data_IF_662435723829
#
_entry.id   IF_662435723829
#
_cell.length_a   1.000
_cell.length_b   1.000
_cell.length_c   1.000
_cell.angle_alpha   90.00
_cell.angle_beta   90.00
_cell.angle_gamma   90.00
#
_symmetry.space_group_name_H-M   'P 1'
#
loop_
_entity.id
_entity.type
_entity.pdbx_description
1 polymer ?
#
# COMPACT_ATOMS: atom_id res chain seq x y z
N UNK A 1 -13.12 -7.27 -77.04
CA UNK A 1 -12.49 -6.77 -75.92
C UNK A 1 -12.29 -7.09 -74.63
N UNK A 2 -10.37 -7.75 -75.00
CA UNK A 2 -9.71 -8.16 -74.23
C UNK A 2 -9.63 -7.12 -73.11
N UNK A 3 -10.74 -7.45 -71.96
CA UNK A 3 -10.34 -6.82 -70.40
C UNK A 3 -8.83 -6.63 -70.23
N UNK A 4 -7.98 -5.83 -70.11
CA UNK A 4 -6.75 -5.79 -69.65
C UNK A 4 -6.93 -5.63 -68.08
N UNK A 5 -6.55 -6.95 -67.40
CA UNK A 5 -6.58 -6.91 -65.91
C UNK A 5 -4.95 -7.33 -64.86
N UNK A 6 -4.65 -5.60 -64.40
CA UNK A 6 -3.46 -5.52 -63.86
C UNK A 6 -2.98 -6.68 -63.22
N UNK A 7 -1.49 -7.26 -63.18
CA UNK A 7 -0.84 -7.92 -62.22
C UNK A 7 -1.80 -7.77 -60.46
N UNK A 8 -1.83 -9.09 -60.07
CA UNK A 8 -2.37 -8.89 -58.49
C UNK A 8 -1.30 -8.44 -57.87
N UNK A 9 -0.06 -8.83 -58.30
CA UNK A 9 1.12 -7.69 -57.84
C UNK A 9 1.34 -6.43 -57.99
N UNK A 10 0.94 -6.05 -59.34
CA UNK A 10 0.57 -4.64 -59.51
C UNK A 10 -0.03 -3.71 -58.59
N UNK A 11 -1.28 -4.70 -58.67
CA UNK A 11 -2.45 -3.55 -58.15
C UNK A 11 -2.85 -3.38 -56.33
N UNK A 12 -1.53 -4.61 -55.74
CA UNK A 12 -1.19 -4.60 -54.08
C UNK A 12 -0.06 -2.99 -54.00
N UNK A 13 1.07 -3.53 -55.01
CA UNK A 13 2.05 -2.66 -55.36
C UNK A 13 1.41 -0.88 -55.29
N UNK A 14 0.48 -0.75 -56.20
CA UNK A 14 0.18 0.62 -56.69
C UNK A 14 -1.11 1.25 -55.24
N UNK A 15 -1.42 -0.06 -54.79
CA UNK A 15 -2.63 0.57 -53.17
C UNK A 15 -1.06 0.71 -51.90
N UNK A 16 -0.07 0.34 -51.64
CA UNK A 16 0.79 0.60 -51.07
C UNK A 16 1.40 1.78 -51.35
N UNK A 17 1.67 2.21 -52.91
CA UNK A 17 2.30 3.69 -52.90
C UNK A 17 2.18 4.76 -52.72
N UNK A 18 2.72 5.56 -51.86
CA UNK A 18 2.24 7.28 -51.70
C UNK A 18 1.35 7.76 -52.54
N UNK A 19 0.17 8.31 -51.76
CA UNK A 19 -0.60 9.30 -52.80
C UNK A 19 -0.12 10.26 -53.87
N UNK A 20 0.87 11.24 -53.48
CA UNK A 20 1.58 12.13 -54.32
C UNK A 20 2.49 11.35 -55.46
N UNK A 21 2.98 10.10 -55.36
CA UNK A 21 3.67 9.32 -56.39
C UNK A 21 2.44 8.77 -57.12
N UNK A 22 1.28 8.35 -56.99
CA UNK A 22 0.00 7.56 -57.63
C UNK A 22 -0.07 9.15 -58.55
N UNK A 23 -0.04 10.25 -57.90
CA UNK A 23 -0.87 11.55 -58.83
C UNK A 23 -0.13 11.82 -59.60
N UNK A 24 1.31 11.84 -59.53
CA UNK A 24 2.30 11.94 -60.50
C UNK A 24 2.57 11.17 -61.78
N UNK A 25 2.08 9.49 -61.76
CA UNK A 25 2.18 8.44 -62.71
C UNK A 25 1.15 9.02 -63.21
N UNK A 26 -0.25 9.24 -62.61
CA UNK A 26 -1.44 9.00 -63.33
C UNK A 26 -1.40 10.62 -64.23
N UNK A 27 -0.99 11.51 -63.76
CA UNK A 27 -0.68 12.86 -64.89
C UNK A 27 0.23 12.18 -65.82
N UNK A 28 1.18 11.83 -65.89
CA UNK A 28 2.12 11.54 -67.03
C UNK A 28 1.23 10.72 -67.67
N UNK A 29 0.63 9.67 -67.34
CA UNK A 29 -0.43 8.70 -68.02
C UNK A 29 -1.60 9.57 -68.79
N UNK A 30 -2.06 10.51 -68.18
CA UNK A 30 -2.84 11.86 -69.22
C UNK A 30 -2.38 12.59 -69.90
N UNK A 31 -1.00 12.66 -70.06
CA UNK A 31 -0.16 13.39 -70.53
C UNK A 31 -0.04 12.72 -71.85
N UNK A 32 0.25 11.55 -71.54
CA UNK A 32 0.33 10.62 -73.03
C UNK A 32 -1.03 10.02 -73.59
N UNK A 33 -1.90 10.05 -72.53
CA UNK A 33 -3.26 10.14 -73.65
C UNK A 33 -3.32 11.66 -74.25
N UNK A 34 -3.42 12.45 -73.79
CA UNK A 34 -3.13 13.59 -74.75
C UNK A 34 -2.28 13.83 -75.62
N UNK A 35 -1.49 13.18 -76.19
CA UNK A 35 -0.53 13.31 -76.39
C UNK A 35 -0.68 12.54 -77.87
N UNK A 36 -1.20 11.61 -77.47
CA UNK A 36 -2.00 10.59 -78.85
C UNK A 36 -3.49 10.99 -79.18
N UNK A 37 -4.20 11.97 -78.73
CA UNK A 37 -5.27 12.84 -79.55
C UNK A 37 -4.80 13.36 -81.28
N UNK A 38 -5.99 13.58 -82.19
CA UNK A 38 -5.45 13.71 -83.08
C UNK A 38 -5.31 15.05 -83.22
N UNK A 39 -5.94 15.78 -82.59
CA UNK A 39 -5.68 17.30 -82.63
C UNK A 39 -4.90 18.05 -82.00
N UNK A 40 -3.96 17.21 -81.19
CA UNK A 40 -2.72 17.44 -80.09
C UNK A 40 -1.58 17.92 -81.55
N UNK A 41 -1.45 19.62 -81.21
CA UNK A 41 -0.27 20.17 -81.31
C UNK A 41 1.00 19.64 -81.02
N UNK A 42 1.94 18.85 -81.88
CA UNK A 42 2.43 17.63 -81.42
C UNK A 42 4.19 18.73 -80.94
N UNK A 43 3.98 19.50 -81.88
CA UNK A 43 5.61 20.98 -81.83
C UNK A 43 5.67 21.99 -80.90
N UNK A 44 4.32 22.02 -80.03
CA UNK A 44 4.38 22.99 -79.04
C UNK A 44 3.77 21.67 -77.24
N UNK A 45 3.92 20.79 -77.32
CA UNK A 45 3.23 20.07 -76.40
C UNK A 45 4.46 19.91 -75.78
N UNK A 46 4.06 19.91 -74.37
CA UNK A 46 5.17 19.57 -73.04
C UNK A 46 4.36 18.58 -72.14
N UNK A 47 5.12 17.84 -71.71
CA UNK A 47 4.70 16.96 -70.55
C UNK A 47 4.47 18.23 -68.92
N UNK A 48 3.35 17.38 -68.13
CA UNK A 48 3.25 18.32 -67.09
C UNK A 48 4.36 17.94 -66.08
N UNK A 49 5.15 17.11 -66.17
CA UNK A 49 6.22 16.39 -65.48
C UNK A 49 7.46 16.44 -66.01
N UNK A 50 8.43 17.07 -66.47
CA UNK A 50 9.35 17.25 -67.52
C UNK A 50 10.56 15.87 -67.03
N UNK A 51 10.19 15.33 -65.95
CA UNK A 51 10.83 14.11 -65.49
C UNK A 51 10.13 13.08 -64.97
N UNK A 52 9.65 12.25 -65.01
CA UNK A 52 8.73 11.35 -64.32
C UNK A 52 9.79 10.68 -63.24
N UNK A 53 10.70 10.11 -63.36
CA UNK A 53 11.72 9.38 -62.23
C UNK A 53 11.76 9.97 -61.46
N UNK A 54 12.82 11.73 -61.89
CA UNK A 54 13.68 11.74 -60.61
C UNK A 54 12.11 12.74 -59.98
N UNK A 55 10.77 12.98 -60.42
CA UNK A 55 9.66 13.39 -59.80
C UNK A 55 9.52 12.49 -58.63
N UNK A 56 9.01 11.20 -58.85
CA UNK A 56 8.81 10.07 -58.32
C UNK A 56 9.92 9.82 -57.05
N UNK A 57 11.71 9.54 -57.27
CA UNK A 57 12.32 9.98 -56.50
C UNK A 57 12.31 11.01 -55.06
N UNK A 58 12.31 12.12 -55.62
CA UNK A 58 12.03 13.14 -54.74
C UNK A 58 10.42 12.81 -53.93
N UNK A 59 9.07 12.75 -54.35
CA UNK A 59 8.25 12.30 -53.61
C UNK A 59 8.48 11.08 -52.52
N UNK A 60 9.03 10.17 -53.21
CA UNK A 60 9.48 8.75 -52.24
C UNK A 60 10.41 9.51 -51.21
N UNK A 61 11.48 10.59 -51.32
CA UNK A 61 12.33 10.56 -50.30
C UNK A 61 11.48 11.27 -49.25
N UNK A 62 10.54 12.19 -49.95
CA UNK A 62 9.77 13.45 -49.29
C UNK A 62 8.84 12.18 -47.78
N UNK A 63 8.40 11.33 -48.54
CA UNK A 63 7.74 10.49 -47.52
C UNK A 63 8.46 9.28 -46.73
N UNK A 64 9.83 9.05 -47.44
CA UNK A 64 10.60 8.76 -45.99
C UNK A 64 10.87 9.35 -45.46
N UNK A 65 11.06 10.84 -45.24
CA UNK A 65 11.95 11.54 -44.30
C UNK A 65 10.21 12.32 -43.18
N UNK A 66 9.25 11.85 -44.02
CA UNK A 66 8.13 11.52 -42.94
C UNK A 66 7.93 11.13 -42.45
N UNK A 67 8.10 9.74 -42.73
CA UNK A 67 7.73 8.37 -41.60
C UNK A 67 8.89 8.17 -40.86
N UNK A 68 10.42 8.49 -41.12
CA UNK A 68 11.16 8.45 -40.31
C UNK A 68 10.82 9.45 -38.88
N UNK A 69 10.96 11.32 -39.03
CA UNK A 69 10.22 11.52 -38.22
C UNK A 69 9.36 11.41 -37.39
N UNK A 70 8.05 10.82 -37.90
CA UNK A 70 7.27 9.99 -37.14
C UNK A 70 7.27 9.02 -36.21
N UNK A 71 8.81 8.43 -36.53
CA UNK A 71 9.26 7.28 -35.76
C UNK A 71 9.83 7.85 -34.60
N UNK A 72 10.99 9.35 -35.20
CA UNK A 72 11.05 9.89 -34.41
C UNK A 72 10.82 10.29 -32.79
N UNK A 73 9.43 10.73 -33.29
CA UNK A 73 8.19 11.12 -32.58
C UNK A 73 7.52 10.45 -31.86
N UNK A 74 7.78 8.96 -32.16
CA UNK A 74 7.18 7.81 -31.52
C UNK A 74 8.02 7.62 -30.27
N UNK A 75 9.23 7.19 -30.69
CA UNK A 75 10.43 6.85 -30.05
C UNK A 75 10.44 8.39 -28.40
N UNK A 76 10.44 9.12 -28.91
CA UNK A 76 10.69 9.93 -27.83
C UNK A 76 9.20 10.03 -26.68
N UNK A 77 8.19 9.71 -27.19
CA UNK A 77 7.34 9.78 -26.48
C UNK A 77 7.41 8.71 -25.62
N UNK A 78 7.85 7.56 -26.35
CA UNK A 78 8.08 5.73 -25.32
C UNK A 78 9.67 6.51 -23.98
N UNK A 79 10.28 7.21 -24.53
CA UNK A 79 10.92 7.20 -23.64
C UNK A 79 11.10 8.48 -22.77
N UNK A 80 9.36 9.31 -23.01
CA UNK A 80 8.98 10.11 -22.54
C UNK A 80 8.36 9.13 -21.12
N UNK A 81 7.23 8.20 -21.42
CA UNK A 81 6.57 7.86 -20.73
C UNK A 81 7.27 7.01 -19.71
N UNK A 82 8.46 6.12 -19.94
CA UNK A 82 8.94 5.35 -19.27
C UNK A 82 10.23 6.55 -18.22
N UNK A 83 10.50 7.27 -18.83
CA UNK A 83 11.06 8.32 -17.63
C UNK A 83 9.71 8.88 -16.44
N UNK A 84 8.79 9.15 -17.06
CA UNK A 84 7.59 9.87 -15.73
C UNK A 84 7.06 8.07 -15.09
N UNK A 85 7.45 6.91 -15.38
CA UNK A 85 6.93 6.05 -15.13
C UNK A 85 8.53 5.44 -13.95
N UNK A 86 9.38 5.76 -14.32
CA UNK A 86 10.74 5.59 -13.46
C UNK A 86 10.45 6.74 -11.99
N UNK A 87 9.38 7.94 -12.58
CA UNK A 87 9.54 8.74 -11.93
C UNK A 87 8.89 8.86 -10.85
N UNK A 88 7.24 8.13 -11.43
CA UNK A 88 6.43 7.61 -10.37
C UNK A 88 6.70 6.47 -8.93
N UNK A 89 7.43 5.42 -9.60
CA UNK A 89 7.72 4.45 -9.20
C UNK A 89 9.35 4.76 -8.00
N UNK A 90 10.25 5.75 -8.21
CA UNK A 90 10.99 6.33 -7.36
C UNK A 90 10.27 7.22 -6.34
N UNK A 91 9.10 7.76 -6.65
CA UNK A 91 8.35 9.03 -5.57
C UNK A 91 7.80 7.68 -4.75
N UNK A 92 6.76 6.61 -5.28
CA UNK A 92 6.19 5.24 -4.22
C UNK A 92 7.28 5.10 -3.64
N UNK A 93 8.40 4.50 -3.78
CA UNK A 93 9.40 3.80 -3.27
C UNK A 93 9.77 4.62 -2.06
N UNK A 94 10.22 6.14 -2.40
CA UNK A 94 10.70 7.37 -1.47
C UNK A 94 9.49 7.34 -0.27
N UNK A 95 8.00 7.88 -0.54
CA UNK A 95 6.83 7.54 0.04
C UNK A 95 6.80 6.31 1.40
N UNK A 96 6.96 5.29 0.50
CA UNK A 96 7.32 4.08 1.59
C UNK A 96 8.14 4.03 2.47
N UNK A 97 8.91 4.43 2.36
CA UNK A 97 10.13 4.45 3.06
C UNK A 97 10.26 5.52 3.93
N UNK A 98 9.47 6.89 4.12
CA UNK A 98 9.10 8.08 5.01
C UNK A 98 7.89 6.98 6.13
N UNK A 99 7.31 6.44 5.15
CA UNK A 99 5.85 5.66 5.96
C UNK A 99 6.46 4.76 7.29
N UNK A 100 7.51 3.93 6.50
CA UNK A 100 8.01 3.06 7.31
C UNK A 100 9.17 3.29 8.41
N UNK A 101 9.46 4.47 8.04
CA UNK A 101 10.55 5.31 9.11
C UNK A 101 9.20 6.14 10.57
N UNK A 102 8.65 6.32 9.92
CA UNK A 102 7.63 7.20 10.68
C UNK A 102 7.36 6.16 11.65
N UNK A 103 6.45 4.87 11.18
CA UNK A 103 5.97 3.79 12.13
C UNK A 103 6.80 3.09 12.96
N UNK A 104 8.65 3.33 12.37
CA UNK A 104 9.49 2.72 13.72
C UNK A 104 9.50 3.99 14.39
N UNK A 105 9.41 5.23 14.47
CA UNK A 105 9.99 5.92 15.09
C UNK A 105 8.62 5.64 16.49
N UNK A 106 7.56 5.90 16.04
CA UNK A 106 6.34 5.54 16.53
C UNK A 106 6.10 4.93 17.32
N UNK A 107 6.62 3.44 16.77
CA UNK A 107 7.08 1.96 17.93
C UNK A 107 8.12 2.45 18.95
N UNK A 108 9.02 3.27 18.52
CA UNK A 108 10.20 3.12 19.85
C UNK A 108 9.79 4.37 20.64
N UNK A 109 8.56 5.31 20.54
CA UNK A 109 8.12 6.34 21.22
C UNK A 109 7.27 5.70 22.18
N UNK A 110 6.25 4.72 21.42
CA UNK A 110 5.78 3.93 22.16
C UNK A 110 6.34 3.13 23.39
N UNK A 111 7.14 2.42 22.74
CA UNK A 111 8.11 1.08 23.39
C UNK A 111 8.93 2.04 24.89
N UNK A 112 9.10 3.15 24.83
CA UNK A 112 9.87 4.52 25.19
C UNK A 112 9.08 4.59 27.12
N UNK A 113 8.00 4.71 26.37
CA UNK A 113 6.59 5.36 27.64
C UNK A 113 6.33 3.99 27.64
N UNK A 114 5.96 2.84 27.82
CA UNK A 114 5.36 1.66 28.43
C UNK A 114 6.93 1.06 29.36
N UNK A 115 8.27 1.56 29.11
CA UNK A 115 8.99 1.45 29.74
C UNK A 115 9.42 1.98 30.80
N UNK A 116 8.96 3.71 30.47
CA UNK A 116 8.80 4.64 31.45
C UNK A 116 7.67 4.35 32.37
N UNK A 117 6.62 4.44 32.19
CA UNK A 117 5.65 3.40 32.86
C UNK A 117 5.68 1.97 33.63
N UNK A 118 6.10 1.31 32.95
CA UNK A 118 6.45 0.62 34.26
C UNK A 118 7.77 0.56 35.25
N UNK A 119 8.80 1.38 34.60
CA UNK A 119 9.40 2.00 35.88
C UNK A 119 8.61 2.75 37.04
N UNK A 120 7.95 3.75 36.45
CA UNK A 120 7.11 4.16 37.48
C UNK A 120 6.20 3.29 38.09
N UNK A 121 5.72 2.34 37.79
CA UNK A 121 4.71 1.80 38.57
C UNK A 121 5.45 0.57 39.71
N UNK A 122 7.01 0.64 39.33
CA UNK A 122 7.47 -0.30 39.98
C UNK A 122 8.22 0.18 41.48
N UNK A 123 8.42 1.75 41.35
CA UNK A 123 8.63 2.69 41.82
C UNK A 123 7.45 2.73 43.05
N UNK A 124 6.34 3.16 42.62
CA UNK A 124 5.35 3.09 43.41
C UNK A 124 4.96 1.82 43.92
N UNK A 125 5.11 0.59 44.10
CA UNK A 125 5.03 -0.26 44.42
C UNK A 125 6.10 -0.51 45.22
N UNK A 126 7.54 -0.30 45.02
CA UNK A 126 7.90 -0.61 46.05
C UNK A 126 8.11 0.81 47.21
N UNK A 127 7.52 1.77 47.02
CA UNK A 127 7.56 2.61 47.82
C UNK A 127 6.01 2.62 48.89
N UNK A 128 4.70 1.10 47.91
CA UNK A 128 3.87 0.83 48.89
C UNK A 128 4.34 -0.63 49.91
N UNK A 129 5.05 -0.70 49.61
CA UNK A 129 6.17 -2.13 49.98
C UNK A 129 6.92 -1.42 51.62
N UNK A 130 7.80 -0.26 50.94
CA UNK A 130 8.16 0.24 52.28
C UNK A 130 7.56 0.80 53.53
N UNK A 131 6.32 1.46 53.04
CA UNK A 131 5.21 1.87 53.33
C UNK A 131 4.45 0.83 54.45
N UNK A 132 4.23 -0.43 53.99
CA UNK A 132 3.89 -1.74 54.86
C UNK A 132 4.64 -1.94 55.45
N UNK A 133 6.38 -2.53 55.39
CA UNK A 133 7.31 -2.41 56.34
C UNK A 133 6.99 -1.52 57.18
N UNK A 134 7.60 -0.44 57.22
CA UNK A 134 7.73 0.65 57.90
C UNK A 134 6.32 0.24 59.35
N UNK A 135 4.81 0.36 58.55
CA UNK A 135 3.80 0.30 59.18
C UNK A 135 3.79 -0.73 60.07
N UNK A 136 4.68 -1.89 60.08
CA UNK A 136 4.43 -3.23 60.53
C UNK A 136 5.82 -2.72 61.65
N UNK A 137 6.80 -2.41 61.39
CA UNK A 137 7.64 -2.43 62.42
C UNK A 137 7.35 -1.39 63.15
N UNK A 138 6.95 -0.24 63.42
CA UNK A 138 6.05 0.39 64.35
C UNK A 138 5.11 -0.01 64.86
N UNK A 139 4.17 -1.15 64.35
CA UNK A 139 2.93 -2.07 65.09
C UNK A 139 4.39 -2.84 65.82
N UNK A 140 5.54 -3.36 65.27
CA UNK A 140 5.71 -4.62 66.46
C UNK A 140 6.63 -3.24 67.64
N UNK A 141 7.08 -2.74 66.94
CA UNK A 141 7.65 -1.69 68.08
C UNK A 141 6.81 -1.09 69.52
N UNK A 142 5.44 -1.13 68.84
CA UNK A 142 4.60 -0.62 70.01
C UNK A 142 3.79 -1.61 70.85
N UNK A 143 3.69 -2.97 70.37
CA UNK A 143 3.33 -4.22 70.90
C UNK A 143 4.80 -4.90 71.47
N UNK A 144 6.08 -4.61 71.39
CA UNK A 144 6.85 -4.65 72.03
C UNK A 144 7.01 -3.78 73.38
N UNK A 145 6.93 -2.33 73.25
CA UNK A 145 6.48 -1.54 74.21
C UNK A 145 5.71 -1.86 75.44
N UNK A 146 4.00 -2.15 74.55
CA UNK A 146 3.20 -2.39 75.61
C UNK A 146 3.66 -3.74 76.27
N UNK A 147 4.18 -4.56 75.79
CA UNK A 147 4.79 -5.46 76.29
C UNK A 147 5.82 -5.79 77.75
N UNK A 148 7.08 -4.60 77.39
CA UNK A 148 7.77 -4.14 78.21
C UNK A 148 6.67 -3.53 79.56
N UNK A 149 6.18 -3.06 79.36
CA UNK A 149 5.08 -1.90 80.24
C UNK A 149 4.26 -3.17 81.34
N UNK A 150 4.06 -4.12 80.65
CA UNK A 150 3.19 -5.06 81.16
C UNK A 150 3.77 -6.07 81.89
N UNK A 151 5.02 -6.13 82.01
CA UNK A 151 5.95 -6.83 82.56
C UNK A 151 6.26 -6.06 83.91
N UNK A 152 7.10 -4.62 83.60
CA UNK A 152 6.76 -3.61 84.92
C UNK A 152 6.13 -3.93 85.86
N UNK A 153 4.65 -3.55 84.85
CA UNK A 153 3.49 -3.74 86.22
C UNK A 153 3.43 -4.94 87.26
N UNK A 154 3.79 -6.08 86.58
CA UNK A 154 4.01 -7.63 87.00
C UNK A 154 4.62 -7.37 88.28
N UNK A 155 6.09 -7.21 87.64
CA UNK A 155 7.50 -6.72 88.42
C UNK A 155 6.97 -5.89 90.20
N UNK A 156 6.41 -4.88 89.92
CA UNK A 156 5.93 -3.86 90.51
C UNK A 156 4.68 -4.53 91.66
N UNK A 157 3.90 -5.55 91.18
CA UNK A 157 2.84 -6.48 91.68
C UNK A 157 3.25 -7.62 92.62
N UNK A 158 4.17 -7.79 92.09
CA UNK A 158 5.17 -9.22 92.69
C UNK A 158 5.66 -8.29 93.94
N UNK A 159 6.87 -7.20 93.83
CA UNK A 159 7.24 -6.86 94.41
C UNK A 159 6.33 -6.42 95.78
N UNK A 160 5.01 -5.75 95.28
CA UNK A 160 4.31 -5.12 96.20
C UNK A 160 3.66 -6.62 97.51
N UNK A 161 3.19 -7.69 96.66
CA UNK A 161 2.92 -9.04 97.62
C UNK A 161 4.21 -9.10 97.83
N UNK A 162 5.22 -8.85 97.77
CA UNK A 162 6.76 -9.83 98.61
C UNK A 162 6.56 -8.76 100.06
N UNK A 163 6.61 -7.36 99.59
CA UNK A 163 6.10 -6.29 101.09
C UNK A 163 5.41 -6.61 101.85
N UNK A 164 3.85 -7.13 101.00
CA UNK A 164 3.00 -7.51 101.95
C UNK A 164 3.24 -8.87 102.62
N UNK A 165 3.82 -9.39 102.34
CA UNK A 165 4.51 -10.95 102.73
C UNK A 165 5.61 -10.85 104.13
N UNK A 166 6.44 -9.97 103.72
CA UNK A 166 7.19 -9.63 104.62
C UNK A 166 6.11 -8.69 106.15
N UNK A 167 5.84 -7.55 105.44
CA UNK A 167 4.66 -7.14 106.50
C UNK A 167 4.00 -7.96 107.92
N UNK A 168 3.61 -9.03 106.86
CA UNK A 168 2.68 -9.97 107.61
C UNK A 168 3.75 -10.88 108.27
N UNK A 169 4.77 -11.56 107.84
CA UNK A 169 5.39 -11.91 108.35
C UNK A 169 6.42 -11.21 109.79
N UNK A 170 6.65 -10.13 109.77
CA UNK A 170 6.83 -9.35 110.90
C UNK A 170 5.67 -9.48 112.21
N UNK A 171 4.49 -8.97 111.77
CA UNK A 171 2.98 -8.87 111.93
C UNK A 171 2.70 -10.86 112.91
N UNK A 172 3.44 -11.49 111.86
CA UNK A 172 3.12 -13.07 112.50
C UNK A 172 4.15 -13.12 113.91
N UNK A 173 5.27 -12.47 114.07
CA UNK A 173 6.42 -12.43 114.53
C UNK A 173 5.92 -11.70 115.85
N UNK A 174 5.26 -10.39 115.93
CA UNK A 174 4.83 -9.64 116.70
C UNK A 174 3.29 -10.30 117.47
N UNK A 175 2.66 -10.79 116.92
CA UNK A 175 1.57 -11.54 117.46
C UNK A 175 2.31 -12.95 118.33
N UNK A 176 3.27 -13.74 118.12
CA UNK A 176 3.70 -14.50 118.88
C UNK A 176 4.66 -13.81 119.81
N UNK A 177 4.87 -12.46 120.27
CA UNK A 177 5.04 -11.77 121.01
C UNK A 177 4.04 -10.91 121.67
N UNK A 178 3.00 -11.09 121.62
CA UNK A 178 2.11 -10.64 122.01
C UNK A 178 1.02 -12.24 123.02
N UNK A 179 1.26 -13.22 122.98
CA UNK A 179 0.60 -14.33 122.90
C UNK A 179 1.44 -14.62 124.67
N UNK A 180 2.29 -14.00 124.78
CA UNK A 180 3.33 -13.95 125.59
C UNK A 180 3.16 -13.14 127.18
N UNK A 181 1.83 -12.64 127.04
CA UNK A 181 1.73 -11.46 128.39
C UNK A 181 -0.32 -10.71 127.40
N UNK A 182 -1.10 -10.74 129.03
CA UNK A 182 -1.94 -10.28 128.75
C UNK A 182 -2.54 -8.81 129.12
N UNK A 183 -3.25 -8.21 128.45
CA UNK A 183 -4.05 -6.80 128.81
C UNK A 183 -4.60 -6.09 128.00
N UNK A 184 -5.72 -6.14 127.70
CA UNK A 184 -6.53 -4.96 127.41
C UNK A 184 -6.42 -3.59 126.67
N UNK A 185 -7.60 -3.57 126.39
CA UNK A 185 -8.55 -2.25 125.86
C UNK A 185 -8.38 -1.73 124.37
N UNK A 186 -8.67 -0.76 123.87
CA UNK A 186 -10.48 -0.98 123.30
C UNK A 186 -11.05 0.27 122.37
N UNK A 187 -11.68 -0.55 121.68
CA UNK A 187 -12.89 0.11 121.08
C UNK A 187 -13.03 1.68 120.36
N UNK A 188 -13.26 1.79 119.33
CA UNK A 188 -14.49 2.73 118.32
C UNK A 188 -14.03 2.53 117.21
N UNK A 189 -14.66 2.20 115.87
CA UNK A 189 -15.97 2.39 115.39
C UNK A 189 -16.11 4.46 115.00
N UNK A 190 -16.33 4.16 113.76
CA UNK A 190 -16.87 5.24 112.87
C UNK A 190 -16.48 4.97 111.38
N UNK A 191 -17.81 4.85 111.12
CA UNK A 191 -18.40 4.83 109.40
C UNK A 191 -18.56 6.43 108.93
N UNK A 192 -18.57 6.12 107.45
CA UNK A 192 -19.16 6.89 106.72
C UNK A 192 -18.86 8.22 106.76
N UNK A 193 -18.39 8.43 105.34
CA UNK A 193 -18.25 10.35 104.99
C UNK A 193 -18.50 9.77 103.32
N UNK A 194 -19.92 10.07 102.68
CA UNK A 194 -20.32 10.33 101.43
C UNK A 194 -20.58 11.60 101.50
N UNK A 195 -19.74 12.83 101.33
CA UNK A 195 -19.87 14.02 100.63
C UNK A 195 -19.72 13.57 99.46
N UNK A 196 -20.90 14.08 98.21
CA UNK A 196 -21.67 15.77 98.19
C UNK A 196 -21.22 16.51 97.62
N UNK A 197 -20.99 16.35 96.00
CA UNK A 197 -20.49 17.49 95.33
C UNK A 197 -21.19 17.94 93.99
N UNK A 198 -22.73 17.87 94.16
CA UNK A 198 -23.41 18.96 93.82
C UNK A 198 -23.15 20.37 92.64
N UNK A 199 -22.19 20.15 91.63
CA UNK A 199 -22.35 21.77 90.52
C UNK A 199 -21.95 20.98 89.19
N UNK A 200 -22.86 20.73 88.31
CA UNK A 200 -23.99 21.81 87.32
C UNK A 200 -22.13 22.26 86.94
N UNK A 201 -22.03 22.43 85.25
CA UNK A 201 -22.21 23.23 84.05
C UNK A 201 -21.79 22.40 82.73
N UNK A 202 -22.56 22.50 82.00
CA UNK A 202 -22.71 23.30 80.56
C UNK A 202 -22.61 21.75 79.71
N UNK A 203 -23.94 21.24 78.71
CA UNK A 203 -23.43 20.98 77.61
C UNK A 203 -22.77 21.97 76.67
N UNK A 204 -21.62 21.29 76.06
CA UNK A 204 -21.36 21.50 74.45
C UNK A 204 -19.59 21.28 74.67
N UNK A 205 -20.25 19.53 73.87
CA UNK A 205 -19.49 18.79 73.04
C UNK A 205 -19.52 18.59 71.56
N UNK A 206 -19.58 19.83 70.49
CA UNK A 206 -19.18 19.38 69.13
C UNK A 206 -17.87 18.34 69.41
N UNK A 207 -18.10 16.80 69.46
CA UNK A 207 -16.98 15.69 69.08
C UNK A 207 -17.17 15.38 67.68
N UNK A 208 -16.36 15.83 67.48
CA UNK A 208 -15.80 15.53 65.79
C UNK A 208 -14.96 13.90 65.75
N UNK A 209 -14.70 12.91 65.22
CA UNK A 209 -13.93 12.29 64.64
C UNK A 209 -13.28 10.99 65.18
N UNK A 210 -13.47 10.13 65.37
CA UNK A 210 -12.48 8.88 64.88
C UNK A 210 -12.83 7.11 64.14
N UNK A 211 -12.53 7.12 63.26
CA UNK A 211 -12.91 5.69 62.84
C UNK A 211 -14.32 4.94 62.39
N UNK A 212 -14.15 4.31 61.35
CA UNK A 212 -13.26 3.49 60.36
C UNK A 212 -14.39 2.82 59.32
N UNK A 213 -13.76 2.49 58.12
CA UNK A 213 -14.10 1.29 57.31
C UNK A 213 -15.26 1.37 56.70
N UNK A 214 -15.61 1.02 55.57
CA UNK A 214 -15.06 -0.25 54.53
C UNK A 214 -15.66 0.52 53.17
N UNK A 215 -15.38 1.10 52.21
CA UNK A 215 -15.47 -0.32 50.82
C UNK A 215 -16.58 -0.85 50.65
N UNK A 216 -16.87 0.08 48.99
CA UNK A 216 -17.30 -0.53 47.76
C UNK A 216 -18.33 -0.06 46.59
N UNK A 217 -17.59 0.19 45.65
CA UNK A 217 -18.15 0.79 44.13
C UNK A 217 -19.81 0.47 44.18
N UNK A 218 -20.37 1.76 43.62
CA UNK A 218 -21.69 1.51 42.78
C UNK A 218 -21.31 2.08 41.67
N UNK A 219 -21.41 1.94 40.48
CA UNK A 219 -21.55 2.49 39.05
C UNK A 219 -22.53 2.72 38.65
N UNK A 220 -22.77 3.85 38.54
CA UNK A 220 -24.29 4.77 38.11
C UNK A 220 -23.87 5.29 36.62
N UNK A 221 -24.48 4.89 35.82
CA UNK A 221 -24.88 5.20 34.33
C UNK A 221 -26.17 6.15 33.91
N UNK A 222 -25.74 7.37 33.94
CA UNK A 222 -26.93 8.33 33.49
C UNK A 222 -25.88 9.19 32.38
N UNK A 223 -26.46 9.86 31.46
CA UNK A 223 -27.60 10.09 30.50
C UNK A 223 -27.48 10.45 29.03
N UNK A 224 -28.53 10.51 28.08
CA UNK A 224 -29.03 11.52 27.40
C UNK A 224 -27.90 11.69 25.94
N UNK A 225 -28.51 11.18 24.98
CA UNK A 225 -29.09 11.85 23.76
C UNK A 225 -28.22 12.46 22.48
N UNK A 226 -28.40 11.84 21.26
CA UNK A 226 -29.08 12.46 19.91
C UNK A 226 -28.88 11.87 18.94
N UNK A 227 -30.14 11.61 18.33
CA UNK A 227 -30.87 10.53 17.23
C UNK A 227 -30.42 11.79 16.07
N UNK A 228 -29.94 11.46 14.97
CA UNK A 228 -30.28 11.62 13.67
C UNK A 228 -30.60 10.64 12.53
N UNK A 229 -31.56 10.95 11.66
CA UNK A 229 -32.42 10.01 10.88
C UNK A 229 -31.53 9.61 9.71
N UNK A 230 -31.78 8.99 8.63
CA UNK A 230 -31.43 8.15 7.38
C UNK A 230 -32.21 9.21 6.94
N UNK A 231 -31.31 9.20 5.65
CA UNK A 231 -31.93 8.83 4.07
C UNK A 231 -32.79 10.16 3.55
N UNK A 232 -32.18 10.99 2.80
CA UNK A 232 -33.06 11.56 1.91
C UNK A 232 -32.62 11.11 -0.04
N UNK A 233 -33.95 10.85 -0.61
CA UNK A 233 -33.88 11.13 -2.26
C UNK A 233 -34.03 9.81 -2.88
N UNK A 234 -34.48 9.70 -3.55
CA UNK A 234 -34.59 8.29 -4.73
C UNK A 234 -34.11 8.98 -5.99
N UNK A 235 -34.20 8.37 -6.79
CA UNK A 235 -34.06 8.03 -7.87
C UNK A 235 -33.22 8.17 -9.64
N UNK A 236 -33.35 7.32 -9.79
CA UNK A 236 -33.73 6.99 -11.34
C UNK A 236 -33.30 5.36 -11.65
N UNK A 237 -34.66 4.56 -12.19
CA UNK A 237 -34.63 3.19 -12.75
C UNK A 237 -34.71 3.64 -13.97
N UNK A 238 -34.12 3.31 -14.95
CA UNK A 238 -35.10 2.90 -16.38
C UNK A 238 -33.87 2.02 -17.30
N UNK A 239 -33.79 1.38 -17.82
CA UNK A 239 -33.53 0.09 -19.04
C UNK A 239 -33.29 -1.17 -18.91
N UNK A 240 -33.68 -2.02 -18.96
CA UNK A 240 -33.80 -3.25 -20.20
C UNK A 240 -33.08 -4.35 -19.93
N UNK A 241 -33.67 -5.15 -19.27
CA UNK A 241 -33.72 -6.91 -19.78
C UNK A 241 -32.15 -7.45 -20.21
N UNK A 242 -31.49 -8.22 -18.92
CA UNK A 242 -31.73 -9.93 -19.05
C UNK A 242 -30.63 -10.58 -20.04
N UNK A 243 -30.09 -11.92 -19.84
CA UNK A 243 -28.84 -12.32 -19.23
C UNK A 243 -28.04 -13.31 -20.62
N UNK A 244 -26.88 -13.15 -20.26
CA UNK A 244 -25.85 -14.21 -20.91
C UNK A 244 -26.15 -15.17 -20.26
N UNK A 245 -26.53 -16.44 -21.29
CA UNK A 245 -26.25 -17.64 -21.36
C UNK A 245 -25.13 -18.46 -22.43
N UNK A 246 -24.39 -19.10 -22.65
CA UNK A 246 -24.24 -20.09 -23.44
C UNK A 246 -25.17 -20.49 -24.49
N UNK A 247 -24.25 -20.57 -25.67
CA UNK A 247 -24.15 -21.79 -26.38
C UNK A 247 -23.00 -21.55 -27.79
N UNK A 248 -22.59 -22.39 -28.74
CA UNK A 248 -21.14 -23.19 -28.97
C UNK A 248 -21.23 -23.34 -30.31
N UNK A 249 -19.89 -23.83 -30.41
CA UNK A 249 -19.54 -24.63 -31.93
C UNK A 249 -19.67 -23.89 -32.79
N UNK A 250 -17.91 -24.30 -33.62
CA UNK A 250 -17.88 -24.13 -34.80
C UNK A 250 -16.75 -24.91 -35.16
N UNK A 251 -16.74 -25.99 -36.15
CA UNK A 251 -16.01 -26.62 -37.13
C UNK A 251 -15.48 -27.97 -36.70
N UNK A 252 -16.06 -29.21 -36.98
CA UNK A 252 -15.57 -30.72 -37.34
C UNK A 252 -15.03 -30.22 -38.73
N UNK A 253 -14.07 -31.19 -39.02
CA UNK A 253 -13.51 -31.70 -40.22
C UNK A 253 -11.90 -31.08 -41.11
N UNK A 254 -10.90 -31.66 -40.17
CA UNK A 254 -10.58 -33.43 -40.90
C UNK A 254 -9.39 -33.80 -42.05
N UNK A 255 -7.85 -33.64 -41.88
CA UNK A 255 -7.38 -34.79 -42.54
C UNK A 255 -5.48 -34.27 -42.80
N UNK A 256 -5.15 -35.42 -42.22
CA UNK A 256 -3.80 -35.51 -42.87
C UNK A 256 -2.30 -35.09 -42.35
N UNK A 257 -2.22 -36.45 -41.68
CA UNK A 257 -0.64 -36.93 -41.75
C UNK A 257 0.25 -36.91 -40.64
N UNK A 258 0.13 -37.67 -39.60
CA UNK A 258 1.43 -37.59 -38.86
C UNK A 258 2.39 -38.63 -39.56
N UNK A 259 3.82 -37.59 -39.37
CA UNK A 259 5.55 -38.46 -38.62
C UNK A 259 6.13 -37.95 -37.98
N UNK A 260 5.67 -38.87 -36.68
CA UNK A 260 6.99 -38.88 -35.53
C UNK A 260 7.74 -37.86 -34.87
N UNK A 261 7.75 -37.82 -33.56
CA UNK A 261 8.28 -37.44 -32.89
C UNK A 261 9.74 -38.37 -32.86
N UNK A 262 10.98 -38.41 -31.84
CA UNK A 262 10.96 -38.64 -30.74
C UNK A 262 12.05 -37.65 -29.68
N UNK A 263 10.88 -37.16 -28.42
CA UNK A 263 11.45 -37.12 -27.37
C UNK A 263 13.03 -36.68 -27.02
N UNK A 264 13.06 -35.47 -26.56
CA UNK A 264 14.52 -34.92 -25.89
C UNK A 264 13.53 -34.91 -24.37
N UNK A 265 13.58 -35.44 -23.30
CA UNK A 265 13.54 -33.99 -22.09
C UNK A 265 14.53 -33.75 -21.31
N UNK A 266 14.35 -32.76 -20.54
CA UNK A 266 15.18 -32.24 -19.71
C UNK A 266 14.85 -30.76 -19.52
N UNK A 267 14.33 -30.20 -18.78
CA UNK A 267 14.53 -29.19 -18.03
C UNK A 267 14.53 -27.50 -18.14
N UNK A 268 13.57 -26.90 -18.73
CA UNK A 268 13.10 -25.15 -17.83
C UNK A 268 13.71 -23.77 -18.06
N UNK A 269 13.57 -23.44 -18.47
CA UNK A 269 14.43 -22.10 -19.25
C UNK A 269 14.58 -20.68 -18.51
N UNK A 270 16.05 -20.24 -18.20
CA UNK A 270 16.16 -19.43 -17.53
C UNK A 270 17.89 -19.23 -17.90
N UNK A 271 18.16 -18.21 -18.99
CA UNK A 271 19.85 -17.41 -19.12
C UNK A 271 19.67 -17.24 -20.96
N UNK A 272 18.61 -16.29 -20.89
CA UNK A 272 19.08 -15.16 -22.23
C UNK A 272 19.44 -14.15 -21.59
N UNK A 273 20.80 -14.05 -21.64
CA UNK A 273 21.61 -12.77 -21.19
C UNK A 273 21.04 -11.76 -22.44
N UNK A 274 20.35 -10.49 -21.63
CA UNK A 274 20.09 -9.43 -22.59
C UNK A 274 20.95 -8.94 -23.31
N UNK A 275 21.77 -8.73 -23.90
CA UNK A 275 22.44 -8.77 -24.61
C UNK A 275 22.64 -9.50 -25.86
N UNK A 276 22.27 -10.96 -25.93
CA UNK A 276 21.73 -11.77 -26.72
C UNK A 276 20.60 -11.77 -27.25
N UNK A 277 20.03 -11.12 -26.43
CA UNK A 277 18.11 -11.04 -27.37
C UNK A 277 18.02 -9.45 -27.72
N UNK A 278 18.99 -8.94 -27.71
CA UNK A 278 19.76 -7.71 -28.29
C UNK A 278 20.25 -7.47 -29.87
N UNK A 279 21.37 -8.62 -29.74
CA UNK A 279 21.76 -8.94 -30.81
C UNK A 279 20.56 -9.52 -31.67
N UNK A 280 20.08 -10.68 -31.62
CA UNK A 280 18.96 -11.28 -32.02
C UNK A 280 17.61 -10.53 -32.60
N UNK A 281 17.55 -9.26 -32.13
CA UNK A 281 16.50 -8.36 -32.77
C UNK A 281 17.08 -7.86 -33.63
N UNK A 282 18.89 -7.27 -33.38
CA UNK A 282 19.54 -6.26 -34.62
C UNK A 282 19.52 -7.89 -35.54
N UNK A 283 19.57 -8.72 -35.83
CA UNK A 283 19.80 -9.59 -36.96
C UNK A 283 18.69 -9.48 -37.54
N UNK A 284 17.35 -9.45 -36.58
CA UNK A 284 15.79 -9.78 -37.24
C UNK A 284 15.80 -8.57 -37.94
N UNK A 285 16.43 -7.61 -37.61
CA UNK A 285 15.86 -5.99 -38.22
C UNK A 285 16.68 -6.18 -38.99
N UNK A 286 17.66 -6.65 -39.49
CA UNK A 286 19.10 -6.32 -40.36
C UNK A 286 17.95 -7.32 -41.48
N UNK A 287 17.89 -8.76 -41.53
CA UNK A 287 17.30 -9.61 -42.48
C UNK A 287 15.66 -8.93 -42.70
N UNK A 288 14.92 -8.27 -42.25
CA UNK A 288 13.85 -7.68 -42.90
C UNK A 288 14.18 -6.67 -43.43
N UNK A 289 15.07 -5.46 -42.77
CA UNK A 289 16.02 -4.29 -44.13
C UNK A 289 15.83 -5.41 -45.56
N UNK A 290 16.88 -6.42 -45.28
CA UNK A 290 17.29 -6.65 -46.26
C UNK A 290 16.45 -7.52 -47.06
N UNK A 291 14.98 -8.08 -46.86
CA UNK A 291 14.13 -8.29 -47.67
C UNK A 291 13.34 -7.06 -47.79
N UNK A 292 12.95 -6.15 -47.09
CA UNK A 292 12.45 -4.87 -47.89
C UNK A 292 13.19 -4.11 -49.28
N UNK A 293 14.69 -4.29 -49.03
CA UNK A 293 15.37 -3.73 -50.10
C UNK A 293 15.56 -4.26 -50.92
N UNK A 294 15.83 -5.76 -50.88
CA UNK A 294 15.72 -6.39 -51.95
C UNK A 294 13.98 -6.51 -53.11
N UNK A 295 12.94 -6.70 -51.99
CA UNK A 295 11.76 -6.51 -52.31
C UNK A 295 11.13 -5.43 -53.56
N UNK A 296 11.90 -4.26 -52.88
CA UNK A 296 11.28 -2.99 -53.26
C UNK A 296 12.71 -2.55 -54.28
N UNK A 297 13.96 -3.35 -54.65
CA UNK A 297 14.54 -3.13 -55.69
C UNK A 297 14.11 -4.11 -57.19
N UNK A 298 13.76 -5.10 -56.57
CA UNK A 298 12.83 -5.85 -57.64
C UNK A 298 11.51 -5.23 -58.06
N UNK A 299 10.66 -4.98 -57.17
CA UNK A 299 8.96 -4.22 -56.94
C UNK A 299 9.74 -3.22 -58.55
N UNK A 300 10.56 -2.34 -58.20
CA UNK A 300 10.81 -1.47 -59.27
C UNK A 300 11.02 -2.28 -60.66
N UNK A 301 12.12 -2.72 -60.26
CA UNK A 301 12.68 -3.19 -61.73
C UNK A 301 10.95 -4.06 -62.48
N UNK A 302 10.55 -4.30 -61.74
CA UNK A 302 8.97 -5.09 -62.36
C UNK A 302 8.57 -4.47 -62.92
N UNK A 303 8.18 -3.20 -62.07
CA UNK A 303 7.32 -2.15 -62.66
C UNK A 303 7.89 -1.64 -64.06
N UNK A 304 8.87 -0.82 -63.71
CA UNK A 304 9.31 -0.65 -65.07
C UNK A 304 9.51 -1.52 -66.13
N UNK A 305 9.82 -2.82 -65.81
CA UNK A 305 9.55 -4.11 -67.48
C UNK A 305 8.21 -3.72 -67.95
N UNK A 306 7.05 -3.84 -66.78
CA UNK A 306 5.47 -4.08 -67.02
C UNK A 306 5.14 -2.42 -67.60
N UNK A 307 5.34 -1.13 -67.16
CA UNK A 307 5.02 0.00 -67.79
C UNK A 307 5.98 -0.03 -69.79
N UNK A 308 7.45 -0.39 -69.81
CA UNK A 308 7.55 -0.84 -70.85
C UNK A 308 6.67 -1.31 -71.88
N UNK A 309 6.69 -2.43 -71.63
CA UNK A 309 5.86 -3.41 -72.74
C UNK A 309 4.67 -2.99 -72.76
N UNK A 310 3.75 -2.34 -71.98
CA UNK A 310 2.31 -1.52 -72.42
C UNK A 310 2.75 -0.55 -72.96
N UNK A 311 3.85 0.48 -73.01
CA UNK A 311 3.84 1.35 -73.89
C UNK A 311 4.25 1.21 -75.17
N UNK A 312 5.58 0.17 -75.30
CA UNK A 312 5.29 -0.79 -76.81
C UNK A 312 4.41 -1.36 -77.69
N UNK A 313 3.42 -1.90 -76.56
CA UNK A 313 1.92 -2.51 -77.16
C UNK A 313 1.22 -0.97 -77.63
N UNK A 314 0.68 -0.20 -76.76
CA UNK A 314 0.40 0.95 -77.24
C UNK A 314 0.52 1.57 -78.37
N UNK A 315 2.10 2.02 -78.48
CA UNK A 315 2.64 2.42 -79.56
C UNK A 315 2.29 1.88 -80.83
N UNK A 316 2.62 0.62 -80.95
CA UNK A 316 2.04 -0.51 -81.99
C UNK A 316 0.65 -0.42 -82.42
N UNK A 317 -0.41 -0.39 -81.62
CA UNK A 317 -1.62 -0.34 -81.84
C UNK A 317 -2.15 1.25 -82.62
N UNK A 318 -1.56 2.23 -81.88
CA UNK A 318 -1.67 3.64 -82.47
C UNK A 318 -1.08 3.69 -83.87
N UNK A 319 -0.06 3.09 -83.80
CA UNK A 319 0.71 3.31 -85.33
C UNK A 319 0.29 2.31 -86.31
N UNK A 320 -0.73 1.27 -85.89
CA UNK A 320 -1.61 0.16 -86.85
C UNK A 320 -3.36 1.03 -86.85
N UNK A 321 -3.88 1.40 -85.87
CA UNK A 321 -4.47 3.04 -86.47
C UNK A 321 -4.13 3.84 -87.49
N UNK A 322 -3.10 4.27 -87.35
CA UNK A 322 -2.64 5.37 -88.13
C UNK A 322 -2.36 4.88 -89.62
N UNK A 323 -1.91 4.07 -89.80
CA UNK A 323 -1.70 3.37 -90.96
C UNK A 323 -3.40 3.09 -91.99
N UNK A 324 -4.11 2.71 -91.28
CA UNK A 324 -5.52 1.86 -91.48
C UNK A 324 -6.63 3.18 -92.36
N UNK A 325 -5.92 4.82 -91.29
CA UNK A 325 -6.62 5.99 -91.85
C UNK A 325 -6.13 6.87 -92.48
N UNK A 326 -4.99 6.30 -93.03
CA UNK A 326 -3.94 6.91 -94.14
C UNK A 326 -4.41 6.00 -95.78
N UNK A 327 -5.38 5.50 -95.70
CA UNK A 327 -5.74 4.49 -97.06
C UNK A 327 -7.01 4.84 -97.90
#
# INVERSE_FOLDING_TARGET
MSGFAFSHQFSKRWLATPTPVKHAIIQELDDIVTLLYPDTDLDGYEFSVPNLHDKVEELLAIERDHQEKLQAQARERELEQQRLEQERLEQHRLELERLEKERLEQQRLEAERLKQERREAEQLEQQRLEQIQLTQENEQERQAQEARLQRERQAQDDAAIALLEQERAIAKQAHLAKQSNPAKLATQLSTGSIEGANHQLDEQAQSKDTATSDVTIERHRSEMVYAIDHTDTADNTDKIAEPLADDPTAALMTHETRVTDPLVDIANPSIATTPAIEQIKQDIVKQLQGYIDNYLLESMTLMNEDLNQWLKTEVEKQLTVRLSQSH
#
